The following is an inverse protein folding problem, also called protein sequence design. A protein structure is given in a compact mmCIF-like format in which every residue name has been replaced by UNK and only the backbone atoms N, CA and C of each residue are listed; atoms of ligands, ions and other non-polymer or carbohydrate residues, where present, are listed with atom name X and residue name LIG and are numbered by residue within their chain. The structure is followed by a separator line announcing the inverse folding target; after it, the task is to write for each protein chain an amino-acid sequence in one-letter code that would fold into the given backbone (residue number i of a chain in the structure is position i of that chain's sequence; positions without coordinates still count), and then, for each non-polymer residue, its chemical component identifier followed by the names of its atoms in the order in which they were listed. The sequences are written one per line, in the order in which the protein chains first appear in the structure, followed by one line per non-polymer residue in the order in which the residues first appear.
data_IF_228488381457
#
_entry.id   IF_228488381457
#
_cell.length_a   1.000
_cell.length_b   1.000
_cell.length_c   1.000
_cell.angle_alpha   90.00
_cell.angle_beta   90.00
_cell.angle_gamma   90.00
#
_symmetry.space_group_name_H-M   'P 1'
#
loop_
_entity.id
_entity.type
_entity.pdbx_description
1 polymer ?
#
# COMPACT_ATOMS: atom_id res chain seq x y z
N UNK A 1 -11.31 -7.71 -2.38
CA UNK A 1 -12.62 -8.99 -2.31
C UNK A 1 -12.47 -9.83 -0.80
N UNK A 2 -13.77 -10.18 -0.58
CA UNK A 2 -13.61 -11.28 0.49
C UNK A 2 -13.41 -12.55 0.37
N UNK A 3 -12.31 -13.34 0.61
CA UNK A 3 -12.18 -14.83 0.47
C UNK A 3 -12.61 -15.53 1.53
N UNK A 4 -13.08 -16.87 1.16
CA UNK A 4 -13.44 -18.06 2.37
C UNK A 4 -12.40 -18.67 2.22
N UNK A 5 -11.49 -18.87 3.01
CA UNK A 5 -9.87 -19.85 3.26
C UNK A 5 -10.64 -21.16 3.66
N UNK A 6 -10.78 -21.69 2.66
CA UNK A 6 -11.24 -23.01 2.86
C UNK A 6 -10.44 -24.19 2.54
N UNK A 7 -9.48 -24.14 1.31
CA UNK A 7 -8.72 -24.89 1.51
C UNK A 7 -6.96 -24.38 1.64
N UNK A 8 -5.86 -25.39 1.53
CA UNK A 8 -4.50 -25.69 2.33
C UNK A 8 -4.22 -24.26 1.36
N UNK A 9 -2.93 -23.35 2.26
CA UNK A 9 -2.69 -22.27 1.73
C UNK A 9 -0.87 -21.96 1.72
N UNK A 10 -0.06 -22.34 1.11
CA UNK A 10 1.67 -22.08 1.79
C UNK A 10 1.36 -23.26 2.74
N UNK A 11 0.87 -24.78 2.05
CA UNK A 11 1.03 -25.55 3.26
C UNK A 11 0.38 -25.20 5.03
N UNK A 12 -0.25 -24.44 4.97
CA UNK A 12 -1.32 -23.81 5.95
C UNK A 12 -2.52 -25.02 5.80
N UNK A 13 -3.00 -25.74 7.23
CA UNK A 13 -4.81 -26.28 6.90
C UNK A 13 -5.66 -25.24 6.59
N UNK A 14 -6.27 -25.20 6.24
CA UNK A 14 -8.01 -24.07 5.80
C UNK A 14 -8.11 -23.41 7.34
N UNK A 15 -8.16 -22.11 7.32
CA UNK A 15 -8.36 -21.27 8.04
C UNK A 15 -9.74 -21.25 8.97
N UNK A 16 -10.29 -21.55 7.49
CA UNK A 16 -12.34 -21.58 7.96
C UNK A 16 -12.35 -20.02 8.18
N UNK A 17 -11.90 -19.15 7.88
CA UNK A 17 -12.13 -18.09 7.94
C UNK A 17 -12.11 -16.85 6.18
N UNK A 18 -13.16 -16.03 6.72
CA UNK A 18 -13.00 -14.69 5.86
C UNK A 18 -12.01 -14.05 5.79
N UNK A 19 -11.05 -13.79 4.95
CA UNK A 19 -9.66 -12.43 4.81
C UNK A 19 -10.44 -11.86 3.71
N UNK A 20 -9.51 -11.08 4.00
CA UNK A 20 -9.04 -9.93 2.10
C UNK A 20 -7.78 -9.99 1.89
N UNK A 21 -7.41 -10.19 0.83
CA UNK A 21 -6.33 -9.88 0.45
C UNK A 21 -5.87 -8.74 -0.60
N UNK A 22 -4.72 -8.03 -0.34
CA UNK A 22 -4.33 -6.81 -0.98
C UNK A 22 -3.16 -7.32 -1.99
N UNK A 23 -3.42 -6.85 -3.20
CA UNK A 23 -2.58 -7.65 -4.20
C UNK A 23 -1.91 -5.93 -4.91
N UNK A 24 -1.29 -5.99 -6.00
CA UNK A 24 -0.88 -5.05 -7.32
C UNK A 24 0.04 -5.24 -8.00
N UNK A 25 -0.73 -5.58 -9.35
CA UNK A 25 -0.35 -6.06 -10.29
C UNK A 25 0.12 -5.01 -10.97
N UNK A 26 1.61 -5.40 -12.12
CA UNK A 26 2.08 -4.77 -13.02
C UNK A 26 1.71 -5.48 -14.12
N UNK A 27 0.87 -5.12 -14.89
CA UNK A 27 1.03 -5.72 -16.28
C UNK A 27 1.66 -5.55 -17.50
N UNK A 28 3.19 -6.11 -18.04
CA UNK A 28 3.65 -5.77 -19.81
C UNK A 28 2.33 -6.32 -21.04
N UNK A 29 2.03 -5.60 -21.48
CA UNK A 29 1.19 -6.00 -22.90
C UNK A 29 1.90 -5.63 -23.78
N UNK A 30 1.71 -6.97 -24.92
CA UNK A 30 1.78 -7.07 -26.01
C UNK A 30 1.09 -7.48 -27.14
N UNK A 31 0.41 -7.04 -28.50
CA UNK A 31 -0.21 -7.21 -29.31
C UNK A 31 -1.21 -7.58 -28.79
N UNK A 32 -2.38 -6.69 -27.28
CA UNK A 32 -3.49 -6.84 -27.11
C UNK A 32 -3.57 -8.05 -25.60
N UNK A 33 -2.12 -8.74 -25.44
CA UNK A 33 -1.92 -9.67 -24.40
C UNK A 33 -1.09 -9.46 -23.92
N UNK A 34 -1.48 -9.75 -22.06
CA UNK A 34 -0.53 -10.18 -21.32
C UNK A 34 0.56 -11.17 -21.10
N UNK A 35 2.26 -10.27 -21.53
CA UNK A 35 3.41 -11.21 -21.71
C UNK A 35 3.91 -11.49 -20.32
N UNK A 36 3.51 -10.72 -19.13
CA UNK A 36 3.89 -10.12 -18.19
C UNK A 36 3.58 -9.60 -16.87
N UNK A 37 2.60 -10.83 -16.01
CA UNK A 37 2.29 -9.96 -14.50
C UNK A 37 3.25 -9.99 -13.72
N UNK A 38 3.67 -8.70 -13.05
CA UNK A 38 4.55 -8.76 -11.30
C UNK A 38 3.19 -8.47 -10.39
N UNK A 39 3.04 -9.76 -10.15
CA UNK A 39 1.82 -9.48 -9.31
C UNK A 39 2.34 -9.72 -7.63
N UNK A 40 2.24 -8.60 -6.32
CA UNK A 40 2.37 -8.62 -5.39
C UNK A 40 1.88 -8.63 -4.52
N UNK A 41 1.39 -9.84 -3.67
CA UNK A 41 0.57 -10.16 -2.60
C UNK A 41 0.58 -9.63 -1.19
N UNK A 42 -0.07 -8.97 -0.21
CA UNK A 42 0.28 -9.08 1.09
C UNK A 42 -0.03 -10.75 2.01
N UNK A 43 1.07 -11.28 1.84
CA UNK A 43 1.25 -12.75 2.39
C UNK A 43 0.83 -12.40 4.13
N UNK A 44 1.30 -11.74 4.39
CA UNK A 44 1.47 -11.56 5.57
C UNK A 44 0.38 -11.20 6.27
N UNK A 45 -0.19 -9.95 6.27
CA UNK A 45 -2.01 -9.72 5.97
C UNK A 45 -2.93 -10.33 6.22
N UNK A 46 -2.73 -11.77 5.17
CA UNK A 46 -3.87 -12.85 4.88
C UNK A 46 -2.95 -13.51 6.02
N UNK A 47 -2.39 -14.18 6.34
CA UNK A 47 -1.66 -14.71 7.58
C UNK A 47 -2.45 -14.48 9.25
N UNK A 48 -1.93 -12.93 8.99
CA UNK A 48 -2.56 -12.02 10.55
C UNK A 48 -4.18 -12.22 10.17
N UNK A 49 -5.04 -11.78 9.53
CA UNK A 49 -6.44 -12.37 9.34
C UNK A 49 -6.71 -13.20 9.98
N UNK A 50 -6.12 -14.80 9.49
CA UNK A 50 -6.02 -16.34 10.14
C UNK A 50 -5.86 -16.43 10.93
N UNK A 51 -5.67 -15.37 12.31
CA UNK A 51 -4.60 -15.89 13.66
C UNK A 51 -3.20 -16.29 14.04
N UNK A 52 -2.40 -16.02 12.99
CA UNK A 52 -0.97 -15.99 12.74
C UNK A 52 -0.82 -15.47 13.00
N UNK A 53 0.50 -14.86 13.92
CA UNK A 53 1.32 -13.97 14.97
C UNK A 53 2.39 -13.73 14.11
N UNK A 54 2.74 -13.24 12.88
CA UNK A 54 4.23 -13.47 12.09
C UNK A 54 5.00 -12.05 12.87
N UNK A 55 4.69 -11.08 12.89
CA UNK A 55 5.04 -9.82 13.32
C UNK A 55 4.72 -9.64 13.95
N UNK A 56 5.11 -8.31 15.12
CA UNK A 56 4.83 -7.62 16.82
C UNK A 56 3.94 -7.05 16.28
N UNK A 57 3.22 -6.63 17.55
CA UNK A 57 1.73 -6.38 17.14
C UNK A 57 2.06 -4.68 16.44
N UNK A 58 1.49 -4.03 15.71
CA UNK A 58 1.20 -3.22 14.83
C UNK A 58 1.10 -1.94 15.82
N UNK A 59 2.22 -0.45 15.08
CA UNK A 59 2.47 0.80 16.01
C UNK A 59 1.05 1.23 16.14
N UNK A 60 0.22 1.45 14.98
CA UNK A 60 -1.29 1.83 14.94
C UNK A 60 -1.87 0.65 14.48
N UNK A 61 -3.40 0.62 15.07
CA UNK A 61 -4.34 -0.56 14.48
C UNK A 61 -4.53 -0.37 13.04
N UNK A 62 -4.63 -1.98 12.24
CA UNK A 62 -4.66 -2.25 11.11
C UNK A 62 -6.44 -1.52 11.24
N UNK A 63 -6.76 -1.33 10.13
CA UNK A 63 -7.91 -0.78 9.80
C UNK A 63 -8.46 -1.83 8.48
N UNK A 64 -8.02 -2.31 7.83
CA UNK A 64 -8.05 -2.92 6.68
C UNK A 64 -7.79 -1.73 5.80
N UNK A 65 -8.00 -1.90 4.58
CA UNK A 65 -8.14 -1.20 3.33
C UNK A 65 -9.63 -1.04 3.00
N UNK A 66 -9.75 0.73 2.98
CA UNK A 66 -11.52 1.08 2.90
C UNK A 66 -11.32 1.68 1.51
N UNK A 67 -12.46 1.60 0.72
CA UNK A 67 -12.51 2.44 -0.62
C UNK A 67 -12.83 4.25 0.57
N UNK A 68 -12.06 5.12 -0.46
CA UNK A 68 -12.06 6.74 0.11
C UNK A 68 -13.63 6.81 0.74
N UNK A 69 -13.98 7.24 1.64
CA UNK A 69 -15.02 7.51 2.60
C UNK A 69 -16.03 8.57 1.83
N UNK A 70 -15.47 9.35 0.48
CA UNK A 70 -16.09 10.61 0.03
C UNK A 70 -16.91 9.76 -1.22
N UNK A 71 -16.31 8.23 -1.59
CA UNK A 71 -16.86 7.74 -3.04
C UNK A 71 -16.64 8.71 -4.42
N UNK A 72 -16.15 9.71 -4.22
CA UNK A 72 -15.58 10.82 -5.16
C UNK A 72 -14.25 10.14 -6.21
N UNK A 73 -14.06 8.60 -5.71
CA UNK A 73 -12.94 8.53 -6.94
C UNK A 73 -13.07 8.18 -8.25
N UNK A 74 -12.44 8.42 -9.16
CA UNK A 74 -12.50 7.69 -10.43
C UNK A 74 -12.55 6.01 -10.82
N UNK A 75 -13.41 5.93 -11.14
CA UNK A 75 -13.07 4.22 -11.12
C UNK A 75 -11.75 3.87 -12.58
N UNK A 76 -10.81 3.06 -11.95
CA UNK A 76 -9.80 2.55 -12.71
C UNK A 76 -10.72 1.62 -13.46
N UNK A 77 -10.38 1.17 -14.78
CA UNK A 77 -9.79 2.32 -15.60
C UNK A 77 -10.35 2.68 -16.27
N UNK A 78 -10.41 3.75 -16.05
CA UNK A 78 -11.41 5.13 -17.19
C UNK A 78 -10.76 6.25 -17.97
N UNK A 79 -9.91 5.66 -18.68
CA UNK A 79 -9.16 6.66 -19.77
C UNK A 79 -10.53 8.32 -20.47
N UNK A 80 -11.45 8.05 -20.19
CA UNK A 80 -12.50 8.89 -20.38
C UNK A 80 -12.61 10.39 -19.07
N UNK A 81 -12.06 9.81 -18.07
CA UNK A 81 -11.61 11.11 -17.09
C UNK A 81 -10.16 11.54 -16.84
N UNK A 82 -9.44 10.79 -17.79
CA UNK A 82 -8.12 11.01 -18.16
C UNK A 82 -6.70 10.99 -19.08
N UNK A 83 -6.71 12.41 -18.97
CA UNK A 83 -5.90 12.67 -20.22
C UNK A 83 -3.95 12.24 -20.28
N UNK A 84 -3.63 11.64 -21.41
CA UNK A 84 -2.26 11.27 -20.98
C UNK A 84 -1.45 12.76 -21.20
N UNK A 85 -1.90 13.92 -21.54
CA UNK A 85 -1.10 14.66 -20.89
C UNK A 85 -0.88 15.14 -19.56
N UNK A 86 -2.06 14.74 -18.97
CA UNK A 86 -1.41 15.27 -17.43
C UNK A 86 -0.35 13.58 -17.22
N UNK A 87 0.05 13.05 -17.28
CA UNK A 87 0.88 12.06 -17.14
C UNK A 87 2.33 12.18 -16.63
N UNK A 88 3.04 13.73 -17.39
CA UNK A 88 3.99 14.03 -16.37
C UNK A 88 3.83 14.95 -15.16
N UNK A 89 2.56 15.38 -15.14
CA UNK A 89 2.12 16.40 -13.92
C UNK A 89 2.32 15.06 -13.14
N UNK A 90 1.43 14.32 -13.28
CA UNK A 90 1.03 13.27 -11.85
C UNK A 90 2.03 11.92 -11.74
N UNK A 91 3.16 11.88 -12.71
CA UNK A 91 4.37 11.81 -12.20
C UNK A 91 5.55 12.55 -11.57
N UNK A 92 5.49 13.82 -11.36
CA UNK A 92 6.22 15.20 -10.84
C UNK A 92 5.70 15.06 -9.23
N UNK A 93 4.11 14.86 -9.14
CA UNK A 93 3.53 15.02 -7.67
C UNK A 93 4.29 13.41 -7.22
N UNK A 94 3.85 11.92 -7.65
CA UNK A 94 4.51 11.16 -6.94
C UNK A 94 6.05 11.04 -6.78
N UNK A 95 6.51 11.32 -7.82
CA UNK A 95 8.08 11.39 -7.54
C UNK A 95 8.55 12.92 -6.15
N UNK A 96 8.19 13.38 -6.65
CA UNK A 96 8.35 14.62 -5.53
C UNK A 96 7.44 13.98 -3.92
N UNK A 97 6.61 13.82 -3.62
CA UNK A 97 6.26 12.90 -2.47
C UNK A 97 7.30 11.56 -2.06
N UNK A 98 7.31 11.14 -3.09
CA UNK A 98 8.51 9.98 -2.98
C UNK A 98 10.37 10.06 -2.78
N UNK A 99 10.14 11.31 -2.96
CA UNK A 99 11.83 11.91 -3.06
C UNK A 99 12.03 12.72 -1.52
N UNK A 100 10.30 13.56 -1.32
CA UNK A 100 10.38 14.34 -0.23
C UNK A 100 10.67 13.38 1.25
N UNK A 101 9.31 11.79 1.18
CA UNK A 101 9.31 11.15 2.34
C UNK A 101 10.19 10.15 2.79
N UNK A 102 10.46 9.70 1.66
CA UNK A 102 11.76 8.34 1.38
C UNK A 102 13.01 8.41 1.14
N UNK A 103 13.73 9.33 0.36
CA UNK A 103 14.99 9.80 -0.18
C UNK A 103 15.76 10.53 1.02
N UNK A 104 14.75 11.93 0.72
CA UNK A 104 15.36 13.39 1.23
C UNK A 104 14.98 13.15 2.90
N UNK A 105 14.33 12.53 3.00
CA UNK A 105 13.94 12.32 5.18
C UNK A 105 13.51 13.21 5.37
N UNK A 106 12.53 13.84 4.78
CA UNK A 106 11.84 15.14 5.42
C UNK A 106 10.57 13.93 6.55
N UNK A 107 10.57 14.52 7.64
CA UNK A 107 9.56 14.81 8.96
C UNK A 107 8.38 14.83 8.69
N UNK A 108 8.28 16.08 7.48
CA UNK A 108 7.08 16.92 7.76
C UNK A 108 5.91 16.39 6.67
N UNK A 109 6.11 15.74 5.78
CA UNK A 109 5.34 15.16 5.08
C UNK A 109 4.46 16.23 3.93
N UNK A 110 5.02 17.36 3.70
CA UNK A 110 4.25 18.66 3.10
C UNK A 110 3.21 18.24 2.01
N UNK A 111 3.48 17.54 1.23
CA UNK A 111 2.63 16.78 0.39
C UNK A 111 1.57 16.77 0.85
N UNK A 112 1.07 16.11 2.31
CA UNK A 112 0.18 15.55 2.63
C UNK A 112 -0.72 16.07 3.46
N UNK A 113 -2.23 15.83 3.26
CA UNK A 113 -2.97 16.93 4.10
C UNK A 113 -2.99 16.28 5.42
N UNK A 114 -3.11 17.51 6.33
CA UNK A 114 -3.22 16.76 7.89
C UNK A 114 -4.32 15.90 8.02
N UNK A 115 -5.15 15.71 7.59
CA UNK A 115 -6.05 15.16 7.72
C UNK A 115 -5.70 13.15 6.49
N UNK A 116 -4.61 13.14 5.95
CA UNK A 116 -4.75 11.95 4.93
C UNK A 116 -4.65 10.89 6.23
N UNK A 117 -5.64 9.28 5.03
CA UNK A 117 -5.57 8.37 5.39
C UNK A 117 -4.85 7.33 5.22
N UNK A 118 -3.83 6.97 5.17
CA UNK A 118 -2.23 6.20 4.81
C UNK A 118 -2.32 5.05 5.69
N UNK A 119 -2.80 3.61 4.30
CA UNK A 119 -3.17 2.41 4.81
C UNK A 119 -1.97 1.71 4.43
N UNK A 120 -1.02 1.73 6.05
CA UNK A 120 0.27 1.37 6.00
C UNK A 120 -0.24 -0.43 5.99
N UNK A 121 1.65 -1.31 5.97
CA UNK A 121 1.64 -2.69 5.97
C UNK A 121 1.40 -3.51 7.41
N UNK A 122 1.41 -4.63 7.38
CA UNK A 122 1.08 -5.25 8.92
C UNK A 122 2.47 -4.41 9.73
N UNK A 123 2.36 -4.56 11.12
CA UNK A 123 3.24 -4.18 11.65
C UNK A 123 3.35 -2.55 12.20
N UNK A 124 2.91 -1.80 10.76
CA UNK A 124 2.76 -0.40 10.67
C UNK A 124 1.45 0.30 11.58
N UNK A 125 0.43 -0.56 10.82
CA UNK A 125 -0.85 0.14 10.34
C UNK A 125 -1.51 0.89 10.12
N UNK A 126 -2.68 1.44 10.27
CA UNK A 126 -3.36 2.89 9.52
C UNK A 126 -3.39 3.94 10.02
N UNK A 127 -2.54 4.88 9.87
CA UNK A 127 -2.64 6.29 9.83
C UNK A 127 -3.99 7.02 9.69
N UNK A 128 -4.48 8.15 10.25
CA UNK A 128 -5.47 8.67 10.07
C UNK A 128 -5.29 10.51 10.60
N UNK A 129 -3.41 10.71 10.23
CA UNK A 129 -3.44 12.28 10.35
C UNK A 129 -2.24 12.12 9.86
N UNK A 130 -1.59 13.54 9.23
CA UNK A 130 -0.38 13.39 8.85
C UNK A 130 0.78 12.95 9.90
N UNK A 131 0.67 13.36 11.43
CA UNK A 131 1.52 13.37 12.62
C UNK A 131 1.49 11.72 12.46
N UNK A 132 0.42 11.06 12.24
CA UNK A 132 0.53 9.60 12.52
C UNK A 132 1.12 8.99 11.54
N UNK A 133 1.26 9.34 10.65
CA UNK A 133 1.84 8.94 9.04
C UNK A 133 3.54 8.92 9.45
N UNK A 134 3.87 10.43 10.07
CA UNK A 134 5.31 10.81 10.07
C UNK A 134 5.90 9.79 11.26
N UNK A 135 4.96 10.24 12.68
CA UNK A 135 5.38 9.34 13.64
C UNK A 135 5.72 8.10 13.52
N UNK A 136 4.49 6.93 12.94
CA UNK A 136 4.52 5.22 13.21
C UNK A 136 5.19 4.82 12.00
N UNK A 137 5.44 5.79 10.73
CA UNK A 137 5.74 5.08 9.49
C UNK A 137 7.25 5.71 9.14
N UNK A 138 6.86 7.35 9.05
CA UNK A 138 8.48 7.80 8.27
C UNK A 138 9.62 8.20 9.21
N UNK A 139 9.35 8.39 10.41
CA UNK A 139 10.71 7.98 11.72
C UNK A 139 11.08 6.62 11.67
N UNK A 140 10.25 5.41 11.66
CA UNK A 140 10.58 4.30 11.95
C UNK A 140 11.56 3.98 11.02
N UNK A 141 11.15 4.23 9.56
CA UNK A 141 11.62 4.09 8.27
C UNK A 141 12.89 4.51 8.14
N UNK A 142 13.26 6.33 8.97
CA UNK A 142 14.40 6.42 8.11
C UNK A 142 15.96 5.95 9.61
N UNK A 143 14.97 5.66 10.65
CA UNK A 143 16.00 5.11 11.51
C UNK A 143 16.41 3.68 11.23
N UNK A 144 15.51 2.40 10.81
CA UNK A 144 15.99 1.85 10.24
C UNK A 144 17.27 1.87 9.23
N UNK A 145 16.44 2.90 8.05
CA UNK A 145 17.67 2.93 6.63
C UNK A 145 18.81 4.20 6.83
N UNK A 146 19.65 3.44 7.22
CA UNK A 146 20.81 4.95 7.57
C UNK A 146 21.63 5.51 6.04
N UNK A 147 21.09 4.99 4.45
CA UNK A 147 21.57 5.42 3.83
C UNK A 147 20.13 5.10 2.28
N UNK A 148 19.52 6.10 2.20
CA UNK A 148 18.33 5.61 1.43
C UNK A 148 18.84 5.94 -0.20
N UNK A 149 19.35 5.08 -0.90
CA UNK A 149 20.19 4.92 -2.26
C UNK A 149 19.22 3.94 -2.35
N UNK A 150 18.37 4.20 -3.67
CA UNK A 150 17.69 3.43 -4.91
C UNK A 150 19.04 2.71 -5.45
N UNK A 151 19.17 1.33 -4.88
CA UNK A 151 19.98 0.36 -5.73
C UNK A 151 19.23 -0.01 -7.14
N UNK A 152 19.49 0.78 -8.29
CA UNK A 152 18.77 0.37 -9.94
C UNK A 152 19.29 -0.30 -10.51
#
# INVERSE_FOLDING_TARGET
ANANWTGRFLDLPPANKVVKVRDIDYYLIRDGKIVVNWCMLDVVDVLQQAGYKLLPPSILPNRGYLAPSSMDVLPAPVEEFTSSAYAPMARAVVTRSLNEDLFGQSLEAPSWREDLVWYGPPGVGTATSRREYVDAFLKPLHAAFSRPELTV
#
